data_IF_661268485770
#
_entry.id   IF_661268485770
#
_cell.length_a   1.000
_cell.length_b   1.000
_cell.length_c   1.000
_cell.angle_alpha   90.00
_cell.angle_beta   90.00
_cell.angle_gamma   90.00
#
_symmetry.space_group_name_H-M   'P 1'
#
loop_
_entity.id
_entity.type
_entity.pdbx_description
1 polymer ?
#
# COMPACT_ATOMS: atom_id res chain seq x y z
N UNK A 1 7.39 -15.35 -19.08
CA UNK A 1 7.00 -14.90 -18.78
C UNK A 1 6.27 -14.99 -18.56
N UNK A 2 6.40 -15.10 -18.68
CA UNK A 2 5.34 -14.65 -18.10
C UNK A 2 4.40 -14.00 -17.87
N UNK A 3 4.16 -13.46 -18.01
CA UNK A 3 2.80 -12.76 -17.56
C UNK A 3 2.05 -13.62 -17.31
N UNK A 4 1.52 -14.65 -17.96
CA UNK A 4 0.76 -15.49 -17.71
C UNK A 4 0.52 -16.12 -16.10
N UNK A 5 1.93 -15.84 -15.88
CA UNK A 5 2.02 -16.44 -14.63
C UNK A 5 1.17 -15.54 -13.61
N UNK A 6 1.15 -14.81 -13.77
CA UNK A 6 0.38 -13.53 -12.99
C UNK A 6 -0.92 -13.20 -13.01
N UNK A 7 -1.68 -13.88 -13.57
CA UNK A 7 -3.18 -14.13 -13.75
C UNK A 7 -3.10 -12.80 -14.97
N UNK A 8 -2.34 -12.88 -15.99
CA UNK A 8 -2.63 -12.04 -16.78
C UNK A 8 -2.65 -10.28 -16.71
N UNK A 9 -1.80 -10.67 -15.52
CA UNK A 9 -1.03 -8.88 -15.39
C UNK A 9 0.00 -8.89 -16.21
N UNK A 10 -0.20 -7.71 -16.45
CA UNK A 10 1.20 -6.83 -17.27
C UNK A 10 2.90 -6.86 -16.83
N UNK A 11 3.68 -6.92 -16.97
CA UNK A 11 5.07 -7.49 -16.51
C UNK A 11 5.06 -6.09 -15.39
N UNK A 12 4.38 -4.78 -15.86
CA UNK A 12 4.90 -4.13 -14.70
C UNK A 12 4.37 -4.44 -13.37
N UNK A 13 3.36 -4.52 -13.41
CA UNK A 13 2.53 -4.86 -12.15
C UNK A 13 2.99 -5.79 -11.65
N UNK A 14 3.42 -7.58 -12.17
CA UNK A 14 4.05 -7.71 -11.36
C UNK A 14 5.16 -7.81 -10.91
N UNK A 15 6.19 -6.54 -11.55
CA UNK A 15 7.43 -6.04 -11.15
C UNK A 15 6.93 -5.33 -9.48
N UNK A 16 6.55 -4.58 -9.65
CA UNK A 16 6.11 -3.79 -8.52
C UNK A 16 5.17 -4.48 -7.61
N UNK A 17 4.27 -5.53 -7.98
CA UNK A 17 3.88 -6.42 -6.70
C UNK A 17 4.78 -6.79 -5.99
N UNK A 18 5.84 -7.37 -6.25
CA UNK A 18 6.98 -7.64 -5.91
C UNK A 18 8.00 -7.27 -5.10
N UNK A 19 7.61 -5.88 -5.55
CA UNK A 19 8.30 -4.57 -4.47
C UNK A 19 7.49 -4.57 -3.37
N UNK A 20 6.30 -4.31 -3.30
CA UNK A 20 5.00 -4.22 -2.72
C UNK A 20 5.35 -5.12 -1.63
N UNK A 21 5.69 -6.40 -2.00
CA UNK A 21 5.33 -7.45 -0.90
C UNK A 21 6.96 -7.16 -0.36
N UNK A 22 7.82 -7.02 -1.29
CA UNK A 22 9.36 -6.69 0.08
C UNK A 22 8.91 -5.93 1.15
N UNK A 23 8.72 -4.91 0.82
CA UNK A 23 8.01 -3.49 1.95
C UNK A 23 7.24 -4.34 2.90
N UNK A 24 6.36 -4.96 2.48
CA UNK A 24 5.63 -5.59 3.62
C UNK A 24 5.81 -6.76 4.34
N UNK A 25 7.32 -7.19 3.78
CA UNK A 25 7.73 -8.18 4.63
C UNK A 25 8.81 -7.87 5.92
N UNK A 26 9.06 -6.39 5.45
CA UNK A 26 10.02 -5.97 6.11
C UNK A 26 9.57 -5.52 7.28
N UNK A 27 8.19 -5.36 7.29
CA UNK A 27 7.01 -4.69 7.97
C UNK A 27 6.54 -5.86 8.75
N UNK A 28 6.69 -6.65 8.67
CA UNK A 28 5.72 -8.29 9.07
C UNK A 28 5.65 -8.14 10.50
N UNK A 29 6.58 -7.54 11.25
CA UNK A 29 6.65 -7.64 12.75
C UNK A 29 5.50 -6.90 13.29
N UNK A 30 5.13 -5.69 12.70
CA UNK A 30 4.56 -4.42 12.58
C UNK A 30 3.05 -5.20 12.24
N UNK A 31 2.16 -5.81 12.67
CA UNK A 31 0.72 -6.52 12.75
C UNK A 31 -0.55 -4.88 12.92
N UNK A 32 -1.47 -5.32 12.67
CA UNK A 32 -2.74 -4.79 13.03
C UNK A 32 -3.25 -3.75 12.05
N UNK A 33 -2.54 -3.73 10.54
CA UNK A 33 -3.06 -2.62 10.31
C UNK A 33 -4.55 -3.27 9.29
N UNK A 34 -4.95 -4.56 9.51
CA UNK A 34 -5.99 -4.97 8.93
C UNK A 34 -7.34 -4.62 9.97
N UNK A 35 -6.98 -4.06 10.94
CA UNK A 35 -7.65 -3.42 11.95
C UNK A 35 -7.84 -1.98 12.15
N UNK A 36 -6.92 -1.21 10.77
CA UNK A 36 -7.11 0.31 11.48
C UNK A 36 -8.57 0.83 10.22
N UNK A 37 -8.59 2.09 10.97
CA UNK A 37 -10.03 2.37 10.31
C UNK A 37 -9.32 3.01 8.92
N UNK A 38 -10.14 3.33 7.65
CA UNK A 38 -9.44 3.52 6.65
C UNK A 38 -9.46 5.10 6.49
N UNK A 39 -9.33 5.61 7.87
CA UNK A 39 -9.26 6.85 7.90
C UNK A 39 -7.10 7.23 8.24
N UNK A 40 -7.17 6.50 8.85
CA UNK A 40 -5.75 6.09 9.45
C UNK A 40 -5.22 6.05 8.80
N UNK A 41 -5.36 4.74 7.55
CA UNK A 41 -4.66 4.60 6.47
C UNK A 41 -3.98 5.58 5.78
N UNK A 42 -5.66 6.60 5.48
CA UNK A 42 -5.39 7.45 4.92
C UNK A 42 -4.40 8.47 5.27
N UNK A 43 -4.42 8.96 6.61
CA UNK A 43 -3.38 9.81 6.31
C UNK A 43 -2.00 9.34 6.99
N UNK A 44 -1.91 7.97 7.07
CA UNK A 44 -0.28 6.92 6.58
C UNK A 44 -0.17 7.51 5.24
N UNK A 45 -0.87 7.18 3.91
CA UNK A 45 -0.89 7.18 2.79
C UNK A 45 -0.82 8.81 2.83
N UNK A 46 -0.67 9.59 3.38
CA UNK A 46 -0.38 10.90 2.81
C UNK A 46 1.08 11.17 3.35
N UNK A 47 1.20 10.69 4.80
CA UNK A 47 2.55 10.99 5.06
C UNK A 47 4.00 10.13 3.98
N UNK A 48 2.99 8.98 3.89
CA UNK A 48 4.20 8.31 2.77
C UNK A 48 4.92 8.60 1.17
N UNK A 49 3.46 9.89 0.96
CA UNK A 49 3.81 10.22 -0.27
C UNK A 49 4.20 11.44 -0.18
N UNK A 50 4.40 12.16 1.02
CA UNK A 50 5.54 13.00 1.48
C UNK A 50 7.19 12.35 0.98
N UNK A 51 7.30 10.91 1.69
CA UNK A 51 8.46 10.44 1.88
C UNK A 51 8.77 9.99 0.18
N UNK A 52 7.80 10.05 -0.75
CA UNK A 52 8.10 10.04 -2.29
C UNK A 52 8.35 10.90 -2.74
N UNK A 53 7.65 11.98 -2.34
CA UNK A 53 8.20 13.23 -3.18
C UNK A 53 9.75 13.66 -2.87
N UNK A 54 9.91 13.49 -1.55
CA UNK A 54 11.68 13.75 -1.17
C UNK A 54 12.48 13.02 -1.76
N UNK A 55 12.05 11.21 -1.66
CA UNK A 55 12.73 10.52 -2.44
C UNK A 55 12.97 11.30 -4.42
N UNK A 56 11.91 11.66 -5.02
CA UNK A 56 12.23 11.86 -6.12
C UNK A 56 13.12 13.56 -6.32
N UNK A 57 12.74 13.57 -5.57
CA UNK A 57 14.07 14.85 -5.40
C UNK A 57 15.02 14.58 -5.17
N UNK A 58 15.77 13.74 -4.39
CA UNK A 58 16.98 13.27 -4.27
C UNK A 58 17.31 12.23 -5.01
N UNK A 59 16.51 11.69 -5.90
CA UNK A 59 16.95 10.89 -6.92
C UNK A 59 17.32 9.40 -5.87
N UNK A 60 16.66 8.84 -4.94
CA UNK A 60 16.75 8.06 -4.21
C UNK A 60 15.93 7.15 -3.72
N UNK A 61 15.94 5.89 -3.28
CA UNK A 61 14.71 5.04 -2.98
C UNK A 61 13.52 5.51 -3.43
N UNK A 62 13.63 6.12 -4.65
CA UNK A 62 12.01 6.39 -4.93
C UNK A 62 11.14 5.07 -5.36
N UNK A 63 12.11 3.84 -5.46
CA UNK A 63 10.68 2.81 -5.70
C UNK A 63 10.13 2.24 -4.47
N UNK A 64 11.38 2.11 -3.43
CA UNK A 64 10.85 1.78 -2.18
C UNK A 64 9.76 2.81 -1.35
N UNK A 65 9.79 4.01 -2.04
CA UNK A 65 9.06 4.63 -0.80
C UNK A 65 7.82 4.66 -2.44
N UNK A 66 7.60 4.61 -3.45
CA UNK A 66 6.54 4.41 -4.00
C UNK A 66 5.43 2.92 -3.45
N UNK A 67 6.40 2.03 -3.61
CA UNK A 67 5.69 0.53 -2.61
C UNK A 67 4.91 0.87 -1.34
N UNK A 68 5.56 2.04 -0.39
CA UNK A 68 4.86 2.33 1.22
C UNK A 68 4.07 3.08 0.69
N UNK A 69 3.92 4.04 -0.36
CA UNK A 69 2.49 4.43 -0.89
C UNK A 69 1.55 3.32 -1.40
N UNK A 70 1.93 2.76 -2.71
CA UNK A 70 1.04 1.61 -2.99
C UNK A 70 0.58 0.98 -1.72
N UNK A 71 1.44 0.15 -1.11
CA UNK A 71 0.93 -0.57 0.42
C UNK A 71 0.04 0.12 1.16
N UNK A 72 0.34 1.65 1.42
CA UNK A 72 -1.36 1.97 2.05
C UNK A 72 -2.00 2.05 1.00
N UNK A 73 -2.28 2.38 -0.28
CA UNK A 73 -3.56 2.24 -0.68
C UNK A 73 -4.09 1.28 -0.97
N UNK A 74 -3.39 0.10 -0.81
CA UNK A 74 -3.70 -1.67 -1.36
C UNK A 74 -4.67 -1.74 0.22
N UNK A 75 -4.08 -1.07 1.42
CA UNK A 75 -4.82 -1.62 3.07
C UNK A 75 -6.05 -0.93 2.95
N UNK A 76 -6.10 0.52 2.19
CA UNK A 76 -7.81 1.07 2.69
C UNK A 76 -8.71 0.17 1.23
N UNK A 77 -7.96 -0.65 0.03
CA UNK A 77 -8.81 -1.01 -0.20
C UNK A 77 -9.23 -2.42 -0.01
N UNK A 78 -8.12 -2.92 0.68
CA UNK A 78 -8.47 -4.40 1.33
C UNK A 78 -9.13 -4.09 2.45
N UNK A 79 -9.20 -3.31 3.48
CA UNK A 79 -9.98 -2.89 4.66
C UNK A 79 -11.75 -2.93 4.23
N UNK A 80 -11.76 -2.18 2.89
CA UNK A 80 -12.84 -1.91 2.65
C UNK A 80 -13.89 -2.62 2.30
N UNK A 81 -13.13 -3.32 1.85
CA UNK A 81 -13.37 -5.19 0.61
C UNK A 81 -13.85 -6.15 1.55
N UNK A 82 -12.68 -5.70 2.64
CA UNK A 82 -13.05 -6.94 4.00
C UNK A 82 -14.17 -6.45 4.78
N UNK A 83 -15.06 -5.37 4.31
CA UNK A 83 -15.75 -5.10 5.58
C UNK A 83 -15.84 -4.09 6.94
N UNK A 84 -14.26 -4.05 7.06
CA UNK A 84 -13.53 -3.12 7.65
C UNK A 84 -13.98 -1.42 7.15
N UNK A 85 -15.38 -1.01 7.08
CA UNK A 85 -15.42 -0.06 6.86
C UNK A 85 -15.23 1.01 7.34
N UNK A 86 -15.57 1.51 8.46
CA UNK A 86 -15.53 2.37 8.92
C UNK A 86 -14.06 3.25 8.66
N UNK A 87 -14.98 4.17 8.15
CA UNK A 87 -14.22 5.25 7.62
C UNK A 87 -14.47 6.54 8.70
N UNK A 88 -15.46 6.35 9.13
CA UNK A 88 -15.41 7.40 10.37
C UNK A 88 -16.75 6.47 11.05
N UNK A 89 -16.81 6.52 11.42
CA UNK A 89 -17.73 5.97 12.63
C UNK A 89 -19.15 6.52 11.94
N UNK A 90 -19.58 6.43 11.43
CA UNK A 90 -20.04 6.52 10.69
C UNK A 90 -20.99 5.36 10.90
N UNK A 91 -20.43 5.22 10.77
CA UNK A 91 -21.23 4.70 10.53
C UNK A 91 -21.74 4.75 11.02
N UNK A 92 -21.52 4.19 10.67
CA UNK A 92 -22.79 3.85 10.75
C UNK A 92 -23.43 4.04 10.74
N UNK A 93 -23.84 3.67 10.48
CA UNK A 93 -24.37 4.17 10.30
C UNK A 93 -25.28 3.88 10.27
#
# INVERSE_FOLDING_TARGET
MSDKKFFGMRSELAWFANEMERKLQQNDYKTGWKHMYLRQLLTRLKQETRELEKAIKNGKSVVEEAADVANFAMMIANNFYDGQIETSARNQK
#
